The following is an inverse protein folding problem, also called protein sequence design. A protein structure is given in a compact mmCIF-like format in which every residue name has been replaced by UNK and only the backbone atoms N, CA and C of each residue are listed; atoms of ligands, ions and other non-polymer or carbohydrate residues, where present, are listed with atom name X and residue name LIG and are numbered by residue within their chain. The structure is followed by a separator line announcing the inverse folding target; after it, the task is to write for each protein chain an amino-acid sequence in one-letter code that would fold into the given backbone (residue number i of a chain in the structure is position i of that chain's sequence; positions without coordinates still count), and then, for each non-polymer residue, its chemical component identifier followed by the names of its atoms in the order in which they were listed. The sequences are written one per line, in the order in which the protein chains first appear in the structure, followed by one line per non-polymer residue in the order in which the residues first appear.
data_IF_813871048896
#
_entry.id   IF_813871048896
#
_cell.length_a   1.000
_cell.length_b   1.000
_cell.length_c   1.000
_cell.angle_alpha   90.00
_cell.angle_beta   90.00
_cell.angle_gamma   90.00
#
_symmetry.space_group_name_H-M   'P 1'
#
loop_
_entity.id
_entity.type
_entity.pdbx_description
1 polymer ?
#
# COMPACT_ATOMS: atom_id res chain seq x y z
N UNK A 1 -0.28 -11.05 -12.73
CA UNK A 1 -1.03 -11.36 -13.99
C UNK A 1 -2.40 -12.35 -13.45
N UNK A 2 -3.52 -11.84 -13.76
CA UNK A 2 -4.73 -12.27 -13.86
C UNK A 2 -4.28 -13.34 -15.14
N UNK A 3 -5.54 -14.72 -14.22
CA UNK A 3 -5.19 -15.63 -15.10
C UNK A 3 -6.16 -15.81 -16.60
N UNK A 4 -6.62 -16.17 -17.30
CA UNK A 4 -7.86 -16.44 -18.66
C UNK A 4 -9.11 -16.42 -17.94
N UNK A 5 -9.32 -16.97 -17.23
CA UNK A 5 -10.47 -17.58 -16.43
C UNK A 5 -10.91 -16.89 -16.04
N UNK A 6 -9.68 -16.20 -14.56
CA UNK A 6 -9.88 -14.68 -13.76
C UNK A 6 -10.77 -13.79 -14.47
N UNK A 7 -10.09 -13.46 -15.41
CA UNK A 7 -10.54 -12.32 -16.47
C UNK A 7 -11.73 -12.09 -17.05
N UNK A 8 -11.89 -13.58 -17.42
CA UNK A 8 -13.47 -13.67 -17.98
C UNK A 8 -14.61 -13.19 -16.39
N UNK A 9 -14.41 -14.39 -15.90
CA UNK A 9 -15.31 -13.89 -14.87
C UNK A 9 -15.18 -13.03 -14.00
N UNK A 10 -14.31 -12.02 -14.06
CA UNK A 10 -14.36 -10.21 -13.82
C UNK A 10 -14.81 -9.32 -14.69
N UNK A 11 -14.82 -9.96 -15.98
CA UNK A 11 -15.60 -9.36 -17.22
C UNK A 11 -17.13 -9.41 -17.25
N UNK A 12 -17.33 -10.39 -16.27
CA UNK A 12 -18.80 -10.80 -16.37
C UNK A 12 -19.64 -9.95 -15.22
N UNK A 13 -18.80 -10.61 -14.12
CA UNK A 13 -19.26 -9.37 -13.12
C UNK A 13 -19.64 -8.38 -12.62
N UNK A 14 -18.62 -7.89 -13.07
CA UNK A 14 -18.40 -6.11 -12.93
C UNK A 14 -18.83 -5.68 -14.35
N UNK A 15 -19.52 -6.07 -15.24
CA UNK A 15 -20.48 -5.57 -16.79
C UNK A 15 -19.01 -4.60 -17.73
N UNK A 16 -17.77 -5.09 -17.48
CA UNK A 16 -16.77 -4.43 -18.24
C UNK A 16 -17.55 -4.90 -20.03
N UNK A 17 -17.30 -3.88 -20.78
CA UNK A 17 -17.73 -3.79 -22.49
C UNK A 17 -16.55 -2.94 -23.21
N UNK A 18 -16.86 -3.51 -24.36
CA UNK A 18 -15.60 -2.89 -25.19
C UNK A 18 -15.89 -0.78 -25.47
N UNK A 19 -17.07 -0.73 -25.49
CA UNK A 19 -17.44 0.55 -26.01
C UNK A 19 -17.98 0.98 -24.25
N UNK A 20 -17.42 0.71 -23.21
CA UNK A 20 -17.77 1.14 -22.08
C UNK A 20 -16.72 1.08 -21.00
N UNK A 21 -16.94 0.95 -19.66
CA UNK A 21 -16.03 0.70 -18.68
C UNK A 21 -14.61 -0.80 -19.13
N UNK A 22 -13.27 -0.29 -19.12
CA UNK A 22 -12.61 -1.28 -19.20
C UNK A 22 -12.09 -2.09 -17.57
N UNK A 23 -11.23 -2.99 -17.43
CA UNK A 23 -10.73 -3.40 -16.32
C UNK A 23 -9.32 -2.73 -16.23
N UNK A 24 -8.76 -2.63 -15.63
CA UNK A 24 -7.90 -1.60 -15.29
C UNK A 24 -6.25 -2.57 -14.48
N UNK A 25 -7.03 -3.70 -14.00
CA UNK A 25 -5.85 -4.44 -13.45
C UNK A 25 -5.62 -5.76 -13.76
N UNK A 26 -5.21 -5.57 -14.98
CA UNK A 26 -4.62 -7.18 -15.36
C UNK A 26 -3.32 -7.43 -14.53
N UNK A 27 -3.04 -6.46 -14.35
CA UNK A 27 -1.70 -6.49 -13.51
C UNK A 27 -2.11 -6.17 -12.14
N UNK A 28 -1.80 -6.38 -10.87
CA UNK A 28 -2.09 -6.09 -9.77
C UNK A 28 -0.25 -6.33 -9.39
N UNK A 29 0.18 -4.77 -8.95
CA UNK A 29 1.64 -5.59 -8.20
C UNK A 29 1.08 -4.43 -6.51
N UNK A 30 1.81 -5.13 -5.88
CA UNK A 30 1.54 -4.61 -4.36
C UNK A 30 2.73 -4.73 -3.65
N UNK A 31 3.16 -3.51 -2.74
CA UNK A 31 3.71 -2.94 -2.21
C UNK A 31 3.28 -3.15 -0.66
N UNK A 32 4.18 -3.54 -0.21
CA UNK A 32 3.72 -3.70 2.00
C UNK A 32 4.82 -2.92 2.53
N UNK A 33 4.31 -1.98 3.03
CA UNK A 33 5.60 -1.05 3.87
C UNK A 33 5.45 -1.39 5.65
N UNK A 34 6.11 -0.83 6.29
CA UNK A 34 6.45 -1.25 7.63
C UNK A 34 5.86 -0.59 8.45
N UNK A 35 5.51 0.94 7.98
CA UNK A 35 4.88 1.92 8.60
C UNK A 35 4.52 2.88 7.63
N UNK A 36 3.02 3.30 7.90
CA UNK A 36 1.94 4.18 7.75
C UNK A 36 2.00 5.58 7.33
N UNK A 37 3.56 5.73 7.53
CA UNK A 37 3.95 7.48 7.35
C UNK A 37 5.05 7.11 5.91
N UNK A 38 5.42 5.80 5.70
CA UNK A 38 6.11 5.62 4.02
C UNK A 38 5.09 5.29 3.03
N UNK A 39 3.71 5.55 3.45
CA UNK A 39 2.94 5.07 2.42
C UNK A 39 2.61 6.40 1.37
N UNK A 40 2.59 8.00 2.00
CA UNK A 40 2.95 8.95 1.12
C UNK A 40 3.99 9.05 0.37
N UNK A 41 5.26 8.84 1.08
CA UNK A 41 6.48 8.58 0.52
C UNK A 41 6.48 7.61 -0.97
N UNK A 42 5.82 6.78 -0.77
CA UNK A 42 5.89 5.37 -2.08
C UNK A 42 4.89 5.60 -2.80
N UNK A 43 3.87 6.56 -2.64
CA UNK A 43 3.22 7.06 -3.38
C UNK A 43 3.54 7.75 -4.50
N UNK A 44 4.70 9.56 -4.01
CA UNK A 44 5.24 10.41 -4.47
C UNK A 44 6.10 9.42 -5.81
N UNK A 45 6.79 8.37 -5.41
CA UNK A 45 7.71 7.84 -5.92
C UNK A 45 7.10 7.20 -6.89
N UNK A 46 6.02 6.48 -6.58
CA UNK A 46 5.43 5.89 -8.16
C UNK A 46 4.44 6.83 -9.28
N UNK A 47 4.42 8.53 -8.44
CA UNK A 47 3.79 9.29 -9.45
C UNK A 47 4.42 9.71 -9.91
N UNK A 48 6.32 9.68 -9.76
CA UNK A 48 7.58 10.29 -10.50
C UNK A 48 7.78 9.43 -11.58
N UNK A 49 7.28 8.02 -11.28
CA UNK A 49 7.97 7.28 -12.13
C UNK A 49 7.23 6.49 -12.99
N UNK A 50 6.09 6.91 -12.63
CA UNK A 50 4.85 6.38 -13.74
C UNK A 50 3.95 7.36 -14.11
N UNK A 51 3.08 7.25 -15.81
CA UNK A 51 1.91 8.14 -15.33
C UNK A 51 0.70 7.37 -15.04
N UNK A 52 0.47 8.24 -13.65
CA UNK A 52 -0.83 7.62 -12.63
C UNK A 52 -1.83 8.29 -13.57
N UNK A 53 -3.28 7.21 -13.94
CA UNK A 53 -4.45 7.86 -14.78
C UNK A 53 -5.17 7.87 -13.95
N UNK A 54 -5.50 7.22 -12.65
CA UNK A 54 -6.63 6.65 -11.76
C UNK A 54 -5.96 6.94 -10.26
N UNK A 55 -6.43 7.46 -9.36
CA UNK A 55 -6.02 6.69 -7.59
C UNK A 55 -7.52 6.73 -6.84
N UNK A 56 -7.42 5.67 -6.24
CA UNK A 56 -8.48 5.08 -5.34
C UNK A 56 -7.77 5.28 -4.16
N UNK A 57 -8.40 6.02 -3.05
CA UNK A 57 -7.86 5.88 -1.77
C UNK A 57 -9.40 6.22 -0.48
N UNK A 58 -9.06 5.18 0.08
CA UNK A 58 -10.41 5.65 1.16
C UNK A 58 -9.64 6.09 2.10
N UNK A 59 -10.35 7.39 2.54
CA UNK A 59 -10.22 8.34 3.54
C UNK A 59 -10.98 8.19 4.84
N UNK A 60 -9.88 7.68 5.55
CA UNK A 60 -10.40 7.02 7.43
C UNK A 60 -11.44 8.02 7.44
N UNK A 61 -12.78 7.94 7.70
CA UNK A 61 -13.57 8.83 8.42
C UNK A 61 -13.22 8.48 10.38
N UNK A 62 -13.55 9.83 10.78
CA UNK A 62 -13.09 9.79 12.61
C UNK A 62 -14.26 9.00 13.10
N UNK A 63 -15.12 8.25 12.60
CA UNK A 63 -16.04 7.86 13.83
C UNK A 63 -16.11 6.64 13.35
N UNK A 64 -15.36 6.24 12.30
CA UNK A 64 -15.32 4.73 12.03
C UNK A 64 -14.01 4.27 11.37
N UNK A 65 -13.71 3.20 12.34
CA UNK A 65 -12.35 2.03 11.46
C UNK A 65 -12.48 1.53 10.30
N UNK A 66 -12.33 2.25 9.30
CA UNK A 66 -11.86 1.52 7.94
C UNK A 66 -10.29 1.28 7.60
N UNK A 67 -10.32 0.01 7.03
CA UNK A 67 -8.94 -0.04 6.31
C UNK A 67 -8.41 0.68 4.88
N UNK A 68 -7.54 1.71 5.09
CA UNK A 68 -6.99 2.37 4.26
C UNK A 68 -6.53 1.72 2.89
N UNK A 69 -6.73 2.14 2.28
CA UNK A 69 -6.63 1.51 1.02
C UNK A 69 -6.03 2.40 0.22
N UNK A 70 -4.85 2.44 -0.68
CA UNK A 70 -4.68 3.39 -1.57
C UNK A 70 -4.08 2.19 -2.84
N UNK A 71 -4.41 2.39 -3.58
CA UNK A 71 -4.63 2.11 -5.47
C UNK A 71 -3.92 3.10 -5.91
N UNK A 72 -3.25 3.15 -6.85
CA UNK A 72 -2.88 3.73 -7.89
C UNK A 72 -3.03 3.13 -9.11
N UNK A 73 -3.92 3.49 -10.53
CA UNK A 73 -3.61 2.71 -11.63
C UNK A 73 -2.95 3.63 -12.39
N UNK A 74 -1.77 2.68 -13.03
CA UNK A 74 -0.64 3.47 -14.19
C UNK A 74 -0.80 3.03 -15.41
N UNK A 75 -0.52 3.78 -16.43
CA UNK A 75 -0.06 3.29 -17.60
C UNK A 75 1.04 2.17 -18.05
N UNK A 76 0.88 1.51 -18.67
CA UNK A 76 1.69 0.32 -19.08
C UNK A 76 2.88 1.24 -20.06
N UNK A 77 4.14 0.68 -19.62
CA UNK A 77 4.95 1.36 -20.70
C UNK A 77 4.81 0.43 -21.99
N UNK A 78 5.09 0.40 -23.15
CA UNK A 78 5.11 0.09 -24.52
C UNK A 78 6.16 -1.18 -24.34
N UNK A 79 7.41 -0.94 -23.64
CA UNK A 79 7.85 -2.34 -23.69
C UNK A 79 6.93 -3.40 -22.79
N UNK A 80 6.28 -3.27 -21.85
CA UNK A 80 5.63 -3.87 -20.82
C UNK A 80 4.42 -4.55 -21.63
N UNK A 81 3.92 -3.80 -22.04
CA UNK A 81 2.11 -3.89 -22.93
C UNK A 81 2.58 -4.84 -24.64
N UNK A 82 3.81 -4.26 -24.66
CA UNK A 82 3.91 -5.48 -26.19
C UNK A 82 4.65 -6.75 -25.84
N UNK A 83 4.98 -7.48 -24.56
CA UNK A 83 4.80 -8.73 -24.30
C UNK A 83 3.60 -9.51 -24.21
N UNK A 84 2.50 -8.61 -24.25
CA UNK A 84 1.32 -9.07 -24.19
C UNK A 84 0.68 -9.38 -26.03
N UNK A 85 0.04 -10.60 -25.82
CA UNK A 85 -0.96 -10.83 -27.57
C UNK A 85 -1.64 -9.27 -27.72
N UNK A 86 -1.46 -8.85 -28.72
CA UNK A 86 -1.83 -7.48 -29.09
C UNK A 86 -3.78 -7.93 -29.13
N UNK A 87 -3.94 -9.09 -29.59
CA UNK A 87 -5.21 -9.00 -29.59
C UNK A 87 -6.22 -9.10 -28.04
N UNK A 88 -5.61 -9.18 -27.05
CA UNK A 88 -6.26 -8.91 -25.57
C UNK A 88 -6.92 -7.75 -25.87
N UNK A 89 -6.01 -6.65 -25.61
CA UNK A 89 -6.01 -5.22 -26.16
C UNK A 89 -7.43 -5.06 -27.12
N UNK A 90 -7.84 -5.50 -28.04
CA UNK A 90 -8.92 -5.47 -29.03
C UNK A 90 -9.91 -5.85 -28.85
N UNK A 91 -9.91 -7.54 -28.17
CA UNK A 91 -11.02 -8.49 -28.12
C UNK A 91 -11.49 -8.73 -26.91
N UNK A 92 -10.89 -8.06 -25.34
CA UNK A 92 -11.06 -7.51 -24.32
C UNK A 92 -11.64 -6.55 -23.70
N UNK A 93 -12.59 -6.18 -22.52
CA UNK A 93 -12.29 -4.60 -22.27
C UNK A 93 -11.28 -4.04 -21.60
N UNK A 94 -10.39 -4.18 -21.46
CA UNK A 94 -8.83 -4.38 -21.21
C UNK A 94 -8.24 -3.17 -20.94
N UNK A 95 -7.86 -2.17 -20.24
CA UNK A 95 -6.74 -0.84 -20.36
C UNK A 95 -5.17 -1.52 -20.38
N UNK A 96 -4.45 -0.62 -21.01
CA UNK A 96 -2.88 -0.97 -21.23
C UNK A 96 -2.53 -0.31 -19.70
N UNK A 97 -2.79 -0.64 -18.59
CA UNK A 97 -2.25 -0.03 -16.93
C UNK A 97 -2.49 -1.19 -15.94
N UNK A 98 -1.82 -1.27 -15.07
CA UNK A 98 -1.46 -1.91 -13.79
C UNK A 98 -2.06 -0.97 -12.87
N UNK A 99 -2.23 -1.83 -11.71
CA UNK A 99 -2.66 -1.13 -10.51
C UNK A 99 -1.31 -1.28 -9.37
N UNK A 100 -1.32 -0.37 -8.58
CA UNK A 100 -0.38 -0.60 -7.60
C UNK A 100 -1.17 -0.68 -6.57
N UNK A 101 -1.26 -1.56 -5.44
CA UNK A 101 -2.02 -1.42 -4.23
C UNK A 101 -0.95 -1.09 -3.08
N UNK A 102 -0.71 -0.07 -2.17
CA UNK A 102 0.20 0.40 -1.45
C UNK A 102 -0.41 0.16 0.12
N UNK A 103 0.05 -0.52 1.17
CA UNK A 103 -0.55 -0.92 2.27
C UNK A 103 0.94 -1.00 3.22
N UNK A 104 -0.09 -1.11 4.79
CA UNK A 104 1.07 -1.64 5.73
C UNK A 104 0.76 -2.92 5.97
N UNK A 105 2.13 -3.84 6.72
CA UNK A 105 1.99 -4.92 7.10
C UNK A 105 0.87 -5.53 8.01
N UNK A 106 0.28 -4.32 8.54
CA UNK A 106 -0.89 -4.65 9.74
C UNK A 106 -2.24 -4.67 8.40
N UNK A 107 -2.16 -3.54 7.80
CA UNK A 107 -3.46 -3.07 7.22
C UNK A 107 -3.41 -4.74 5.91
N UNK A 108 -2.27 -4.77 5.72
CA UNK A 108 -2.70 -5.84 4.19
C UNK A 108 -2.66 -7.25 5.25
N UNK A 109 -2.05 -7.57 6.02
CA UNK A 109 -2.64 -9.06 7.14
C UNK A 109 -4.21 -8.94 6.99
N UNK A 110 -4.77 -7.90 7.88
CA UNK A 110 -6.92 -7.51 7.77
C UNK A 110 -7.12 -7.91 6.63
N UNK A 111 -6.63 -7.09 5.10
CA UNK A 111 -7.10 -6.98 4.07
C UNK A 111 -7.30 -8.58 3.64
N UNK A 112 -6.13 -9.69 3.66
CA UNK A 112 -6.47 -10.68 3.41
C UNK A 112 -7.04 -11.96 4.40
N UNK A 113 -7.47 -11.56 5.49
CA UNK A 113 -8.32 -12.48 6.64
C UNK A 113 -9.56 -11.97 6.09
N UNK A 114 -10.07 -10.47 6.08
CA UNK A 114 -11.19 -9.87 5.82
C UNK A 114 -11.40 -10.24 4.16
N UNK A 115 -10.71 -10.19 3.41
CA UNK A 115 -11.40 -10.69 2.05
C UNK A 115 -11.45 -11.72 1.94
N UNK A 116 -10.42 -13.15 2.22
CA UNK A 116 -10.81 -14.59 2.45
C UNK A 116 -11.75 -15.42 2.86
N UNK A 117 -12.15 -14.49 4.27
CA UNK A 117 -12.84 -14.97 5.28
C UNK A 117 -14.39 -14.21 5.05
N UNK A 118 -14.54 -12.97 5.13
CA UNK A 118 -15.71 -12.37 5.13
C UNK A 118 -16.59 -11.79 3.93
N UNK A 119 -15.51 -10.91 2.78
CA UNK A 119 -15.93 -10.74 2.09
C UNK A 119 -16.31 -11.61 0.79
N UNK A 120 -15.42 -12.34 0.44
CA UNK A 120 -16.09 -14.20 -0.22
C UNK A 120 -17.59 -14.74 0.06
N UNK A 121 -17.80 -14.81 1.75
CA UNK A 121 -18.83 -15.43 2.66
C UNK A 121 -19.66 -14.05 2.79
N UNK A 122 -19.90 -13.16 2.15
CA UNK A 122 -20.32 -12.27 3.67
C UNK A 122 -21.99 -12.72 3.67
N UNK A 123 -22.78 -13.67 2.53
CA UNK A 123 -23.86 -14.11 3.05
C UNK A 123 -24.19 -14.75 4.54
N UNK A 124 -22.84 -15.38 4.72
CA UNK A 124 -22.40 -16.47 6.17
C UNK A 124 -22.50 -15.53 7.18
N UNK A 125 -22.03 -14.32 7.23
CA UNK A 125 -21.46 -13.39 7.93
C UNK A 125 -23.35 -12.42 8.19
N UNK A 126 -24.05 -12.42 7.31
CA UNK A 126 -25.44 -11.46 7.42
C UNK A 126 -26.09 -11.81 8.43
N UNK A 127 -25.83 -13.18 8.92
CA UNK A 127 -26.95 -13.68 10.78
C UNK A 127 -26.07 -13.31 11.80
N UNK A 128 -24.95 -12.83 11.51
CA UNK A 128 -24.08 -12.75 12.81
C UNK A 128 -23.20 -10.90 12.83
N UNK A 129 -23.99 -10.13 12.99
CA UNK A 129 -23.43 -8.43 12.89
C UNK A 129 -22.63 -8.29 13.99
N UNK A 130 -22.62 -8.88 15.45
CA UNK A 130 -21.87 -8.46 16.32
C UNK A 130 -20.12 -9.69 16.48
N UNK A 131 -20.40 -10.58 15.60
CA UNK A 131 -19.03 -11.04 15.36
C UNK A 131 -18.19 -10.44 14.24
N UNK A 132 -19.32 -9.61 13.33
CA UNK A 132 -18.85 -8.54 12.17
C UNK A 132 -18.00 -7.70 12.97
N UNK A 133 -19.06 -7.22 13.98
CA UNK A 133 -18.44 -6.10 14.36
C UNK A 133 -17.42 -6.05 15.65
N UNK A 134 -16.83 -7.53 16.30
CA UNK A 134 -16.06 -8.27 16.59
C UNK A 134 -14.75 -7.92 15.63
N UNK A 135 -15.12 -8.22 14.65
CA UNK A 135 -13.84 -8.54 13.45
C UNK A 135 -13.11 -7.02 13.39
N UNK A 136 -14.18 -6.12 13.12
CA UNK A 136 -13.79 -4.79 12.87
C UNK A 136 -13.03 -4.17 14.03
N UNK A 137 -13.32 -4.47 15.06
CA UNK A 137 -12.58 -4.52 16.51
C UNK A 137 -11.69 -4.77 16.09
N UNK A 138 -11.02 -6.12 15.78
CA UNK A 138 -9.40 -5.86 15.41
C UNK A 138 -8.19 -5.37 14.35
N UNK A 139 -9.38 -4.76 13.20
CA UNK A 139 -8.76 -4.17 12.87
C UNK A 139 -8.24 -2.76 13.40
N UNK A 140 -9.34 -2.02 14.18
CA UNK A 140 -8.87 -1.12 15.10
C UNK A 140 -8.16 -1.25 15.88
N UNK A 141 -7.42 -2.22 16.63
CA UNK A 141 -6.27 -2.91 17.25
C UNK A 141 -4.89 -2.91 16.76
N UNK A 142 -5.13 -3.09 15.04
CA UNK A 142 -3.56 -3.11 14.07
C UNK A 142 -3.73 -1.84 13.72
N UNK A 143 -4.43 -0.92 13.23
CA UNK A 143 -4.48 0.34 13.09
C UNK A 143 -3.48 1.24 14.02
N UNK A 144 -3.79 0.60 15.44
CA UNK A 144 -3.67 1.27 16.72
C UNK A 144 -1.92 0.99 17.03
N UNK A 145 -1.87 -0.44 16.71
CA UNK A 145 -0.79 -0.74 16.74
C UNK A 145 0.42 -0.31 15.49
N UNK A 146 -0.23 -0.05 14.56
CA UNK A 146 0.37 0.43 13.36
C UNK A 146 1.28 2.11 13.74
N UNK A 147 0.60 2.95 14.29
CA UNK A 147 0.56 4.36 14.85
C UNK A 147 1.51 4.21 16.09
N UNK A 148 1.25 3.15 17.03
CA UNK A 148 2.25 3.10 18.10
C UNK A 148 3.50 2.42 17.90
N UNK A 149 3.83 1.30 17.13
CA UNK A 149 5.30 1.29 16.57
C UNK A 149 5.90 2.91 16.24
N UNK A 150 5.07 3.13 14.91
CA UNK A 150 5.91 4.34 14.30
C UNK A 150 6.10 5.31 15.82
N UNK A 151 5.44 5.44 17.13
CA UNK A 151 5.28 6.61 18.10
C UNK A 151 6.85 6.01 18.85
N UNK A 152 7.16 4.90 18.81
CA UNK A 152 8.33 4.07 19.45
C UNK A 152 9.67 4.29 19.11
N UNK A 153 9.68 4.00 17.47
CA UNK A 153 10.49 4.06 16.68
C UNK A 153 11.19 5.94 16.76
N UNK A 154 10.25 7.02 16.88
CA UNK A 154 10.54 8.16 16.54
C UNK A 154 10.81 8.78 18.10
N UNK A 155 10.12 7.94 19.12
CA UNK A 155 10.83 8.12 20.34
C UNK A 155 12.40 7.65 20.68
N UNK A 156 12.65 6.68 19.98
CA UNK A 156 14.01 5.60 19.87
C UNK A 156 14.87 6.75 19.45
N UNK A 157 14.50 7.28 18.30
CA UNK A 157 15.21 7.97 17.07
C UNK A 157 15.40 9.34 18.47
N UNK A 158 14.44 10.02 18.86
CA UNK A 158 14.73 10.88 19.52
C UNK A 158 15.95 10.90 21.09
N UNK A 159 15.83 9.77 21.42
CA UNK A 159 16.35 9.34 22.85
C UNK A 159 18.18 9.41 21.86
N UNK A 160 18.07 8.82 20.80
CA UNK A 160 19.62 8.82 20.21
C UNK A 160 20.30 10.06 20.10
N UNK A 161 18.69 11.04 19.60
CA UNK A 161 19.36 12.74 19.27
C UNK A 161 19.59 13.41 20.52
N UNK A 162 19.02 13.54 21.71
CA UNK A 162 19.49 13.66 22.81
C UNK A 162 21.14 13.27 23.43
N UNK A 163 21.03 12.04 23.26
CA UNK A 163 22.84 11.40 23.65
C UNK A 163 23.81 11.89 22.25
N UNK A 164 23.32 12.65 21.45
CA UNK A 164 24.22 12.55 19.96
C UNK A 164 24.80 11.66 19.20
N UNK A 165 23.72 10.48 19.39
CA UNK A 165 24.20 9.20 18.96
C UNK A 165 23.73 9.57 17.39
N UNK A 166 24.85 10.13 16.65
CA UNK A 166 23.84 10.46 15.72
C UNK A 166 23.59 9.40 14.53
N UNK A 167 24.49 8.80 14.02
CA UNK A 167 24.50 7.49 12.84
C UNK A 167 23.05 6.83 13.57
N UNK A 168 23.11 6.66 14.92
CA UNK A 168 21.96 5.57 15.42
C UNK A 168 20.86 6.40 15.13
N UNK A 169 20.62 8.02 15.62
CA UNK A 169 19.73 8.79 15.34
C UNK A 169 19.04 8.61 13.72
N UNK A 170 20.24 8.73 12.70
CA UNK A 170 19.41 8.99 10.95
C UNK A 170 19.15 7.66 10.82
N UNK A 171 20.29 6.47 10.86
CA UNK A 171 19.29 5.20 11.35
C UNK A 171 18.00 4.63 11.66
N UNK A 172 17.75 5.10 12.86
CA UNK A 172 16.24 4.69 13.08
C UNK A 172 15.19 6.08 12.53
N UNK A 173 15.62 7.07 12.51
CA UNK A 173 14.76 7.61 11.96
C UNK A 173 14.67 8.12 10.35
N UNK A 174 15.59 7.54 9.95
CA UNK A 174 15.20 7.49 8.05
C UNK A 174 15.06 5.78 7.74
N UNK A 175 15.17 5.26 8.66
CA UNK A 175 15.11 3.51 8.47
C UNK A 175 15.56 2.91 7.50
N UNK A 176 17.40 3.68 7.58
CA UNK A 176 17.89 2.80 6.72
C UNK A 176 19.83 1.95 7.32
N UNK A 177 20.02 1.33 6.57
CA UNK A 177 21.61 0.86 6.62
C UNK A 177 22.45 1.47 6.76
N UNK A 178 23.58 1.86 7.08
CA UNK A 178 24.71 2.75 6.86
C UNK A 178 25.85 1.56 6.45
N UNK A 179 26.51 2.07 5.61
CA UNK A 179 28.08 1.03 5.31
C UNK A 179 28.72 1.29 6.99
N UNK A 180 29.24 1.03 7.55
CA UNK A 180 29.78 0.91 8.53
C UNK A 180 29.40 1.26 9.85
N UNK A 181 28.24 2.11 9.87
CA UNK A 181 27.61 2.49 10.68
C UNK A 181 28.13 4.07 11.25
N UNK A 182 28.96 4.03 10.76
CA UNK A 182 29.70 5.69 10.91
C UNK A 182 29.46 6.78 9.75
N UNK A 183 29.43 8.29 10.58
CA UNK A 183 28.80 9.38 9.43
C UNK A 183 30.33 9.79 8.91
N UNK A 184 30.27 10.24 8.16
CA UNK A 184 31.98 11.63 7.99
C UNK A 184 31.36 12.65 9.22
N UNK A 185 33.00 13.09 9.41
CA UNK A 185 33.11 14.36 10.46
C UNK A 185 32.13 15.23 10.15
N UNK A 186 32.59 15.50 8.90
CA UNK A 186 31.99 16.96 8.40
C UNK A 186 30.18 17.22 9.15
N UNK A 187 29.79 15.96 8.66
CA UNK A 187 28.43 15.82 9.10
C UNK A 187 28.12 15.78 10.35
N UNK A 188 28.66 14.84 11.48
CA UNK A 188 28.60 15.39 12.86
C UNK A 188 28.98 16.73 13.21
N UNK A 189 30.20 17.19 12.79
CA UNK A 189 30.40 18.73 13.33
C UNK A 189 29.23 19.23 12.81
N UNK A 190 28.35 19.57 11.62
CA UNK A 190 27.04 20.11 11.21
C UNK A 190 26.15 19.85 12.28
N UNK A 191 25.96 18.70 12.50
CA UNK A 191 24.54 18.06 13.50
C UNK A 191 24.92 18.75 14.76
N UNK A 192 26.40 18.66 15.18
CA UNK A 192 26.29 19.57 16.63
C UNK A 192 26.47 21.05 16.53
N UNK A 193 27.00 21.62 15.40
CA UNK A 193 26.19 22.77 15.53
C UNK A 193 24.64 23.07 15.61
N UNK A 194 24.02 22.21 14.87
CA UNK A 194 22.80 22.11 14.79
C UNK A 194 21.92 21.94 15.69
N UNK A 195 22.51 21.58 16.96
CA UNK A 195 21.43 20.95 18.13
C UNK A 195 20.66 21.89 18.56
#
# INVERSE_FOLDING_TARGET
VKSGPSIEEKIKRKGYRIDGKHMQDIIGVRITLYFSDDVLLCQKIIEQSYDVVDISKTTAEPEKFCPERLNLVCSMRDKISDQFDNSIWKEYPIDKTFEVQIRTVFSEGWHEVEHDIRYKSIADWSEYPELSRNLNGVFATLETCDWAMLSIINNLAYQQYKKKQWAQMIKTKMRIHLQDDKLSGSIVELLNENQ
#
